data_IF_997656324451
#
_entry.id   IF_997656324451
#
_cell.length_a   1.000
_cell.length_b   1.000
_cell.length_c   1.000
_cell.angle_alpha   90.00
_cell.angle_beta   90.00
_cell.angle_gamma   90.00
#
_symmetry.space_group_name_H-M   'P 1'
#
loop_
_entity.id
_entity.type
_entity.pdbx_description
1 polymer ?
#
# COMPACT_ATOMS: atom_id res chain seq x y z
N UNK A 1 11.67 -11.38 -28.27
CA UNK A 1 13.19 -10.40 -27.65
C UNK A 1 13.73 -11.43 -26.73
N UNK A 2 15.21 -11.57 -26.39
CA UNK A 2 16.22 -11.73 -26.15
C UNK A 2 16.46 -11.43 -24.39
N UNK A 3 16.68 -11.51 -23.72
CA UNK A 3 17.49 -10.77 -22.67
C UNK A 3 18.50 -10.71 -22.69
N UNK A 4 19.76 -9.81 -21.64
CA UNK A 4 20.84 -9.30 -22.23
C UNK A 4 21.86 -10.65 -22.10
N UNK A 5 21.90 -11.47 -22.03
CA UNK A 5 22.43 -13.45 -22.07
C UNK A 5 22.24 -13.85 -22.90
N UNK A 6 20.86 -13.33 -24.04
CA UNK A 6 20.91 -13.88 -25.27
C UNK A 6 19.47 -15.05 -25.06
N UNK A 7 18.75 -14.90 -24.06
CA UNK A 7 17.80 -15.70 -23.80
C UNK A 7 16.65 -14.77 -22.63
N UNK A 8 15.43 -15.99 -22.76
CA UNK A 8 14.34 -15.18 -21.90
C UNK A 8 14.51 -13.74 -21.78
N UNK A 9 13.68 -13.11 -20.44
CA UNK A 9 13.49 -11.89 -20.25
C UNK A 9 14.62 -11.29 -19.25
N UNK A 10 14.95 -10.13 -19.30
CA UNK A 10 15.70 -9.17 -18.74
C UNK A 10 15.13 -8.45 -17.56
N UNK A 11 15.42 -8.90 -16.31
CA UNK A 11 15.31 -8.42 -14.99
C UNK A 11 15.58 -6.60 -14.58
N UNK A 12 14.54 -5.86 -13.98
CA UNK A 12 14.35 -4.48 -14.07
C UNK A 12 16.01 -3.99 -13.32
N UNK A 13 16.31 -4.91 -12.59
CA UNK A 13 18.04 -4.80 -12.27
C UNK A 13 19.22 -6.18 -12.06
N UNK A 14 19.24 -6.42 -13.33
CA UNK A 14 19.92 -7.17 -13.98
C UNK A 14 21.07 -7.94 -13.16
N UNK A 15 21.74 -7.00 -12.43
CA UNK A 15 23.21 -7.50 -12.10
C UNK A 15 22.95 -7.80 -10.48
N UNK A 16 21.33 -7.49 -9.54
CA UNK A 16 20.94 -7.65 -8.74
C UNK A 16 21.71 -9.02 -8.22
N UNK A 17 21.65 -9.25 -6.66
CA UNK A 17 21.77 -10.38 -6.27
C UNK A 17 20.52 -11.10 -5.51
N UNK A 18 20.47 -12.01 -5.47
CA UNK A 18 18.83 -12.58 -4.69
C UNK A 18 18.73 -13.20 -3.57
N UNK A 19 18.55 -13.57 -2.80
CA UNK A 19 18.65 -14.74 -1.58
C UNK A 19 16.95 -15.41 -1.84
N UNK A 20 16.22 -16.00 -1.78
CA UNK A 20 15.41 -16.73 -1.54
C UNK A 20 14.35 -17.23 -0.52
N UNK A 21 13.83 -16.81 0.49
CA UNK A 21 12.98 -17.38 1.38
C UNK A 21 11.62 -17.86 0.67
N UNK A 22 11.54 -19.22 1.35
CA UNK A 22 9.72 -19.69 0.77
C UNK A 22 9.29 -20.32 1.65
N UNK A 23 8.90 -18.75 2.72
CA UNK A 23 8.23 -18.92 3.42
C UNK A 23 6.55 -19.57 3.32
N UNK A 24 5.60 -18.79 2.44
CA UNK A 24 4.80 -19.41 1.73
C UNK A 24 4.65 -20.73 1.13
N UNK A 25 6.04 -21.46 1.31
CA UNK A 25 5.21 -22.91 0.70
C UNK A 25 4.41 -23.39 1.42
N UNK A 26 3.87 -24.56 0.72
CA UNK A 26 2.45 -25.18 1.52
C UNK A 26 2.97 -26.40 2.72
N UNK A 27 4.27 -26.32 2.65
CA UNK A 27 5.32 -27.41 3.95
C UNK A 27 6.11 -26.15 4.64
N UNK A 28 5.61 -24.88 4.74
CA UNK A 28 5.97 -23.79 5.85
C UNK A 28 5.33 -23.35 6.68
N UNK A 29 4.93 -23.28 8.18
CA UNK A 29 4.13 -22.96 9.09
C UNK A 29 4.74 -21.63 8.90
N UNK A 30 3.82 -20.30 8.24
CA UNK A 30 4.20 -19.68 8.82
C UNK A 30 3.93 -18.61 9.74
N UNK A 31 4.91 -18.33 10.91
CA UNK A 31 4.86 -17.65 11.64
C UNK A 31 6.02 -16.34 12.07
N UNK A 32 5.65 -15.28 12.64
CA UNK A 32 6.81 -13.98 12.73
C UNK A 32 8.27 -14.53 12.90
N UNK A 33 8.17 -15.67 14.12
CA UNK A 33 9.85 -16.52 13.88
C UNK A 33 10.50 -16.81 12.52
N UNK A 34 9.52 -16.98 11.74
CA UNK A 34 9.76 -17.82 10.10
C UNK A 34 10.39 -16.75 9.47
N UNK A 35 9.34 -15.45 9.46
CA UNK A 35 9.64 -14.65 8.70
C UNK A 35 10.98 -13.99 9.44
N UNK A 36 11.49 -13.72 10.24
CA UNK A 36 12.48 -13.03 10.69
C UNK A 36 13.70 -14.31 10.73
N UNK A 37 13.91 -15.56 11.09
CA UNK A 37 14.88 -16.09 10.56
C UNK A 37 15.03 -15.99 8.87
N UNK A 38 14.22 -16.37 8.13
CA UNK A 38 14.06 -16.17 6.73
C UNK A 38 14.82 -15.01 6.16
N UNK A 39 14.62 -14.06 6.97
CA UNK A 39 14.94 -12.34 6.49
C UNK A 39 16.35 -12.03 7.77
N UNK A 40 16.34 -12.85 8.39
CA UNK A 40 17.75 -12.24 9.16
C UNK A 40 18.72 -11.88 8.48
N UNK A 41 18.83 -12.04 7.40
CA UNK A 41 20.12 -11.61 6.68
C UNK A 41 20.57 -9.69 6.70
N UNK A 42 21.33 -9.48 6.29
CA UNK A 42 21.71 -8.27 6.18
C UNK A 42 21.67 -7.57 4.37
N UNK A 43 20.20 -7.33 4.12
CA UNK A 43 19.89 -6.68 2.85
C UNK A 43 19.38 -6.06 2.36
N UNK A 44 20.09 -5.90 1.35
CA UNK A 44 19.30 -4.19 0.93
C UNK A 44 17.80 -3.86 0.46
N UNK A 45 17.30 -4.65 0.36
CA UNK A 45 15.88 -4.57 -0.56
C UNK A 45 15.35 -6.27 0.38
N UNK A 46 14.12 -6.08 0.48
CA UNK A 46 13.51 -7.35 1.06
C UNK A 46 12.17 -7.11 0.24
N UNK A 47 11.71 -8.04 -0.85
CA UNK A 47 10.44 -7.96 -1.79
C UNK A 47 9.31 -8.61 -0.39
N UNK A 48 8.41 -8.35 -0.86
CA UNK A 48 7.15 -9.22 0.35
C UNK A 48 6.10 -9.37 -1.22
N UNK A 49 5.84 -9.93 -1.63
CA UNK A 49 4.77 -10.34 -2.74
C UNK A 49 3.60 -11.04 -1.57
N UNK A 50 3.23 -10.89 -0.81
CA UNK A 50 1.84 -11.48 0.03
C UNK A 50 1.07 -10.14 0.89
N UNK A 51 0.24 -11.11 1.07
CA UNK A 51 -0.89 -10.27 2.01
C UNK A 51 -2.10 -10.79 2.68
N UNK A 52 -2.91 -10.23 3.02
CA UNK A 52 -4.48 -10.81 3.86
C UNK A 52 -5.78 -10.52 3.12
N UNK A 53 -6.63 -11.09 2.94
CA UNK A 53 -7.86 -11.68 1.84
C UNK A 53 -8.34 -9.79 3.11
N UNK A 54 -8.55 -8.75 1.91
CA UNK A 54 -9.05 -7.53 2.42
C UNK A 54 -10.98 -7.57 2.25
N UNK A 55 -11.46 -8.47 2.89
CA UNK A 55 -12.57 -8.89 3.20
C UNK A 55 -12.78 -9.24 5.13
N UNK A 56 -11.63 -8.99 5.64
CA UNK A 56 -11.84 -9.03 6.99
C UNK A 56 -10.52 -7.87 7.39
N UNK A 57 -10.73 -7.16 8.48
CA UNK A 57 -9.97 -6.13 9.66
C UNK A 57 -8.74 -7.32 10.04
N UNK A 58 -7.34 -6.65 10.16
CA UNK A 58 -6.38 -7.45 10.46
C UNK A 58 -5.51 -6.16 11.47
N UNK A 59 -5.16 -6.11 12.50
CA UNK A 59 -4.18 -5.31 13.23
C UNK A 59 -3.29 -6.16 12.66
N UNK A 60 -1.96 -4.51 12.99
CA UNK A 60 -0.31 -4.87 12.83
C UNK A 60 -0.03 -5.50 13.81
N UNK A 61 0.83 -6.93 13.72
CA UNK A 61 1.76 -7.70 14.91
C UNK A 61 2.53 -7.10 15.18
N UNK A 62 2.84 -6.62 16.48
CA UNK A 62 3.73 -6.35 16.91
C UNK A 62 5.42 -6.45 17.32
N UNK A 63 5.38 -7.89 16.97
CA UNK A 63 6.70 -8.37 16.80
C UNK A 63 7.09 -8.65 15.33
N UNK A 64 6.34 -8.51 14.62
CA UNK A 64 6.49 -8.54 12.71
C UNK A 64 6.78 -6.78 12.64
N UNK A 65 5.66 -5.63 13.28
CA UNK A 65 6.20 -4.14 13.18
C UNK A 65 8.23 -4.20 13.57
N UNK A 66 8.34 -4.94 14.95
CA UNK A 66 9.42 -4.91 15.52
C UNK A 66 10.50 -5.55 14.32
N UNK A 67 10.09 -6.76 13.55
CA UNK A 67 11.24 -6.88 13.09
C UNK A 67 11.37 -6.09 11.79
N UNK A 68 10.34 -5.62 10.99
CA UNK A 68 10.40 -4.39 10.27
C UNK A 68 11.44 -3.14 10.46
N UNK A 69 11.00 -2.37 11.88
CA UNK A 69 11.82 -1.68 12.21
C UNK A 69 13.07 -1.72 12.70
N UNK A 70 14.04 -3.38 12.78
CA UNK A 70 15.29 -3.83 13.12
C UNK A 70 15.75 -3.64 11.52
N UNK A 71 15.02 -3.89 10.74
CA UNK A 71 15.56 -4.23 9.49
C UNK A 71 15.69 -2.38 8.71
N UNK A 72 15.28 -2.05 9.18
CA UNK A 72 15.72 -0.45 8.64
C UNK A 72 16.61 0.74 9.44
N UNK A 73 16.43 -0.12 10.30
CA UNK A 73 17.50 0.59 11.62
C UNK A 73 19.08 -0.13 11.39
N UNK A 74 18.96 -1.07 11.13
CA UNK A 74 20.19 -2.16 11.51
C UNK A 74 20.94 -2.93 10.30
N UNK A 75 20.03 -2.85 8.70
CA UNK A 75 20.50 -3.47 8.02
C UNK A 75 21.54 -2.59 7.09
N UNK A 76 22.23 -3.18 6.55
CA UNK A 76 23.06 -2.16 5.39
C UNK A 76 23.92 -0.98 5.97
N UNK A 77 24.55 -1.66 7.32
CA UNK A 77 25.28 -1.07 8.13
C UNK A 77 24.93 0.60 8.64
N UNK A 78 23.29 0.60 9.21
CA UNK A 78 22.51 1.37 9.87
C UNK A 78 21.96 2.77 9.46
N UNK A 79 22.37 2.31 7.43
CA UNK A 79 21.68 2.91 6.60
C UNK A 79 20.07 2.38 6.32
N UNK A 80 19.73 1.16 6.77
CA UNK A 80 18.28 0.25 6.60
C UNK A 80 18.48 -0.34 5.76
N UNK A 81 17.37 -1.21 5.37
CA UNK A 81 17.23 -2.15 4.28
C UNK A 81 15.92 -0.85 3.47
N UNK A 82 15.38 -1.28 2.60
CA UNK A 82 14.64 -0.96 1.93
C UNK A 82 13.22 -2.04 1.56
N UNK A 83 12.06 -2.28 2.25
CA UNK A 83 11.07 -2.64 2.66
C UNK A 83 9.77 -2.34 1.67
N UNK A 84 9.63 -3.43 0.88
CA UNK A 84 8.56 -3.68 -0.48
C UNK A 84 7.97 -4.42 -0.15
N UNK A 85 6.48 -3.74 -0.18
CA UNK A 85 5.05 -4.80 0.30
C UNK A 85 3.84 -4.66 -0.76
N UNK A 86 3.52 -5.56 -1.30
CA UNK A 86 2.40 -5.92 -2.27
C UNK A 86 1.20 -4.81 -1.57
N UNK A 87 0.42 -4.61 -1.91
CA UNK A 87 -1.27 -4.03 -1.70
C UNK A 87 -2.06 -4.63 -1.31
N UNK A 88 -2.35 -5.83 -2.24
CA UNK A 88 -3.65 -6.59 -2.33
C UNK A 88 -4.07 -6.99 -3.71
N UNK A 89 -4.83 -7.99 -3.83
CA UNK A 89 -5.30 -7.69 -5.30
C UNK A 89 -6.98 -7.88 -5.31
N UNK A 90 -7.67 -6.96 -4.62
CA UNK A 90 -8.44 -7.08 -3.67
C UNK A 90 -9.64 -5.74 -3.70
N UNK A 91 -9.65 -4.96 -5.23
CA UNK A 91 -10.21 -3.46 -5.34
C UNK A 91 -11.59 -4.63 -5.69
N UNK A 92 -11.70 -5.78 -5.80
CA UNK A 92 -13.03 -6.45 -6.02
C UNK A 92 -12.62 -7.88 -5.33
N UNK A 93 -13.39 -7.59 -3.94
CA UNK A 93 -13.31 -9.16 -3.55
C UNK A 93 -15.00 -9.52 -2.90
N UNK A 94 -15.09 -10.62 -2.27
CA UNK A 94 -15.90 -10.98 -1.82
C UNK A 94 -16.04 -10.49 -0.65
N UNK A 95 -17.70 -10.08 -0.11
CA UNK A 95 -17.79 -9.22 1.18
C UNK A 95 -17.56 -10.55 2.46
N UNK A 96 -17.34 -9.87 3.26
CA UNK A 96 -16.62 -11.10 4.69
C UNK A 96 -17.50 -11.85 5.44
N UNK A 97 -19.17 -11.66 5.19
CA UNK A 97 -20.04 -12.71 5.67
C UNK A 97 -20.61 -13.46 4.26
N UNK A 98 -20.60 -12.91 3.38
CA UNK A 98 -21.20 -13.59 2.00
C UNK A 98 -20.00 -13.18 1.02
N UNK A 99 -19.26 -14.47 0.42
CA UNK A 99 -18.03 -14.60 -0.82
C UNK A 99 -18.94 -14.28 -2.14
N UNK A 100 -19.93 -14.66 -1.86
CA UNK A 100 -20.97 -14.45 -3.67
C UNK A 100 -21.50 -13.25 -3.80
N UNK A 101 -21.18 -11.99 -3.05
CA UNK A 101 -21.13 -10.75 -3.52
C UNK A 101 -20.03 -9.86 -3.56
N UNK A 102 -19.39 -9.60 -4.53
CA UNK A 102 -18.66 -8.22 -4.78
C UNK A 102 -18.59 -7.44 -3.85
N UNK A 103 -17.96 -6.86 -2.79
CA UNK A 103 -17.53 -6.07 -2.45
C UNK A 103 -16.25 -5.17 -3.13
N UNK A 104 -16.05 -4.20 -2.03
CA UNK A 104 -14.87 -3.35 -2.22
C UNK A 104 -13.45 -3.76 -0.87
N UNK A 105 -12.64 -4.16 -1.46
CA UNK A 105 -11.60 -3.81 -0.37
C UNK A 105 -10.72 -3.03 -0.08
N UNK A 106 -9.69 -2.30 0.89
CA UNK A 106 -8.69 -1.59 0.89
C UNK A 106 -7.45 -2.14 1.61
N UNK A 107 -6.74 -1.46 0.91
CA UNK A 107 -5.06 -1.58 1.66
C UNK A 107 -4.77 -2.07 2.79
N UNK A 108 -5.42 -1.01 3.79
CA UNK A 108 -5.38 -0.61 4.87
C UNK A 108 -6.30 -1.72 5.92
N UNK A 109 -7.19 -2.76 5.22
CA UNK A 109 -7.61 -4.06 5.80
C UNK A 109 -6.39 -5.17 6.62
N UNK A 110 -5.20 -5.13 5.74
CA UNK A 110 -4.08 -6.10 5.55
C UNK A 110 -3.21 -5.50 6.73
N UNK A 111 -3.12 -5.77 7.92
CA UNK A 111 -2.30 -5.38 9.34
C UNK A 111 -0.80 -5.08 9.15
N UNK A 112 -0.23 -6.19 8.02
CA UNK A 112 1.42 -5.63 7.67
C UNK A 112 1.11 -4.60 7.00
N UNK A 113 0.14 -4.05 5.86
CA UNK A 113 0.53 -2.60 5.37
C UNK A 113 -0.05 -1.53 6.08
N UNK A 114 -0.09 -1.77 7.01
CA UNK A 114 -0.52 -0.07 8.02
C UNK A 114 1.06 -0.14 9.24
N UNK A 115 2.05 -0.45 8.70
CA UNK A 115 3.16 0.39 9.40
C UNK A 115 4.39 1.40 8.33
N UNK A 116 4.78 1.98 9.10
CA UNK A 116 5.40 3.23 8.34
C UNK A 116 6.72 2.84 7.49
N UNK A 117 6.93 1.47 7.81
CA UNK A 117 8.41 0.76 7.49
C UNK A 117 8.46 0.63 5.94
N UNK A 118 7.40 0.08 5.50
CA UNK A 118 7.14 -0.71 3.94
C UNK A 118 6.99 0.52 3.36
N UNK A 119 7.22 0.04 1.94
CA UNK A 119 6.58 0.44 0.89
C UNK A 119 5.53 -0.15 0.41
N UNK A 120 4.41 0.14 0.55
CA UNK A 120 3.17 -0.69 0.01
C UNK A 120 2.91 -0.44 -1.54
N UNK A 121 3.22 -1.06 -2.30
CA UNK A 121 2.57 -1.33 -4.02
C UNK A 121 1.48 -1.18 -4.60
N UNK A 122 0.99 -0.16 -4.93
CA UNK A 122 -0.14 -0.41 -5.62
C UNK A 122 0.23 -1.36 -7.63
N UNK A 123 -0.31 -1.96 -8.28
CA UNK A 123 -0.30 -2.38 -9.13
C UNK A 123 -1.11 -1.56 -10.51
N UNK A 124 -0.10 -1.01 -11.71
CA UNK A 124 -0.87 -0.78 -12.95
C UNK A 124 -0.72 -1.51 -13.96
N UNK A 125 -1.86 -1.64 -14.48
CA UNK A 125 -1.97 -2.60 -16.20
C UNK A 125 -0.55 -1.56 -17.11
N UNK A 126 -0.57 -2.07 -18.06
CA UNK A 126 0.50 -2.11 -19.29
C UNK A 126 -0.14 -0.51 -20.07
N UNK A 127 -1.24 -0.24 -20.08
CA UNK A 127 -1.65 1.55 -20.04
C UNK A 127 -1.25 2.44 -19.25
N UNK A 128 -0.78 2.12 -17.77
CA UNK A 128 -0.50 3.05 -17.02
C UNK A 128 -1.50 3.03 -16.28
N UNK A 129 -3.01 2.75 -16.52
CA UNK A 129 -3.97 2.87 -15.65
C UNK A 129 -4.06 2.16 -13.97
N UNK A 130 -4.59 1.75 -13.28
CA UNK A 130 -4.78 0.77 -11.52
C UNK A 130 -5.02 -0.33 -12.68
N UNK A 131 -4.41 -1.49 -12.31
CA UNK A 131 -4.82 -3.00 -12.83
C UNK A 131 -6.15 -3.20 -11.83
N UNK A 132 -7.40 -3.78 -12.44
CA UNK A 132 -8.84 -4.06 -12.09
C UNK A 132 -8.67 -4.28 -10.76
N UNK A 133 -7.81 -5.13 -10.45
CA UNK A 133 -7.75 -6.29 -9.09
C UNK A 133 -6.84 -5.24 -7.61
N UNK A 134 -5.94 -4.21 -8.14
CA UNK A 134 -5.28 -3.34 -7.46
C UNK A 134 -5.93 -2.81 -6.01
N UNK A 135 -5.39 -3.28 -5.04
CA UNK A 135 -6.14 -2.77 -3.57
C UNK A 135 -5.46 -1.11 -3.77
N UNK A 136 -6.42 -0.38 -3.34
CA UNK A 136 -5.76 1.08 -3.50
C UNK A 136 -6.29 1.25 -1.72
N UNK A 137 -5.77 2.71 -1.15
CA UNK A 137 -6.11 2.66 0.44
C UNK A 137 -4.88 3.88 0.19
N UNK A 138 -5.14 4.84 1.55
CA UNK A 138 -4.14 6.26 2.10
C UNK A 138 -2.60 5.66 2.18
N UNK A 139 -2.42 4.19 2.66
CA UNK A 139 -1.47 3.44 2.93
C UNK A 139 -0.67 3.35 1.83
N UNK A 140 -0.47 2.98 0.89
CA UNK A 140 0.12 3.15 -0.65
C UNK A 140 1.08 4.18 -0.61
N UNK A 141 2.34 3.74 -0.82
CA UNK A 141 2.89 4.19 -1.36
C UNK A 141 3.62 4.76 -2.54
N UNK A 142 3.28 3.86 -3.78
CA UNK A 142 3.78 4.33 -5.01
C UNK A 142 3.29 2.90 -6.09
N UNK A 143 3.21 3.05 -7.19
CA UNK A 143 2.79 2.11 -8.16
C UNK A 143 4.05 1.50 -9.20
N UNK A 144 3.30 0.10 -9.35
CA UNK A 144 4.59 -0.18 -10.07
C UNK A 144 3.91 -0.97 -11.25
N UNK A 145 4.21 -1.87 -12.43
CA UNK A 145 3.83 -2.48 -13.41
C UNK A 145 3.56 -3.99 -12.37
N UNK A 146 2.19 -4.00 -12.62
CA UNK A 146 1.66 -5.16 -12.49
C UNK A 146 1.08 -6.02 -13.48
N UNK A 147 0.34 -5.29 -14.80
CA UNK A 147 -0.33 -6.11 -15.48
C UNK A 147 -1.78 -6.40 -15.62
N UNK A 148 -2.28 -7.34 -16.57
CA UNK A 148 -3.18 -7.70 -16.03
C UNK A 148 -3.35 -9.01 -15.70
N UNK A 149 -3.77 -10.04 -16.67
CA UNK A 149 -4.09 -11.72 -16.59
C UNK A 149 -3.43 -12.39 -17.65
N UNK A 150 -2.77 -11.27 -18.32
CA UNK A 150 -1.79 -12.35 -19.73
C UNK A 150 -2.64 -13.28 -20.83
N UNK A 151 -3.90 -12.47 -20.81
CA UNK A 151 -5.12 -13.17 -22.00
C UNK A 151 -5.21 -12.39 -22.80
N UNK A 152 -6.00 -11.63 -22.89
CA UNK A 152 -6.69 -10.32 -23.53
C UNK A 152 -6.01 -9.50 -23.30
N UNK A 153 -5.07 -8.88 -22.11
CA UNK A 153 -4.37 -7.95 -21.74
C UNK A 153 -3.11 -8.35 -21.36
N UNK A 154 -2.03 -7.72 -21.62
CA UNK A 154 -0.45 -7.82 -20.72
C UNK A 154 -0.38 -8.13 -19.51
N UNK A 155 -0.04 -8.97 -19.18
CA UNK A 155 0.64 -9.29 -17.90
C UNK A 155 2.16 -9.59 -17.90
N UNK A 156 2.78 -9.91 -16.72
CA UNK A 156 4.19 -9.74 -16.58
C UNK A 156 4.83 -11.03 -17.30
N UNK A 157 5.67 -10.83 -18.47
CA UNK A 157 6.69 -11.87 -18.84
C UNK A 157 8.15 -11.72 -18.03
N UNK A 158 8.12 -12.98 -17.14
CA UNK A 158 9.25 -13.07 -16.49
C UNK A 158 9.55 -14.96 -16.21
N UNK A 159 10.80 -15.02 -15.50
CA UNK A 159 11.48 -16.33 -15.29
C UNK A 159 10.45 -17.19 -14.74
N UNK A 160 10.01 -18.82 -15.18
CA UNK A 160 9.32 -19.90 -14.35
C UNK A 160 10.18 -20.93 -14.07
N UNK A 161 9.39 -21.74 -13.02
CA UNK A 161 10.00 -23.02 -12.63
C UNK A 161 10.91 -23.83 -13.91
N UNK A 162 11.62 -24.34 -13.85
CA UNK A 162 12.21 -24.56 -15.33
C UNK A 162 11.49 -26.15 -15.56
N UNK A 163 11.33 -26.04 -16.68
CA UNK A 163 10.45 -27.32 -17.43
C UNK A 163 9.29 -27.49 -17.86
N UNK A 164 8.32 -28.30 -18.44
CA UNK A 164 7.02 -28.01 -18.24
C UNK A 164 6.20 -29.14 -17.50
N UNK A 165 6.80 -29.52 -16.55
CA UNK A 165 5.92 -29.84 -15.49
C UNK A 165 5.64 -29.53 -14.38
N UNK A 166 5.66 -28.21 -14.40
CA UNK A 166 5.54 -27.31 -12.99
C UNK A 166 5.67 -25.40 -13.71
N UNK A 167 4.89 -24.86 -12.31
CA UNK A 167 5.09 -23.29 -12.52
C UNK A 167 3.74 -23.06 -13.56
N UNK A 168 3.90 -21.94 -14.05
CA UNK A 168 2.66 -21.32 -14.73
C UNK A 168 2.68 -21.61 -16.48
N UNK A 169 3.50 -22.18 -16.79
CA UNK A 169 3.75 -22.57 -18.15
C UNK A 169 4.49 -24.30 -18.01
N UNK A 170 3.17 -24.92 -18.28
CA UNK A 170 3.35 -26.53 -18.41
C UNK A 170 2.43 -26.99 -19.45
N UNK A 171 2.88 -28.33 -19.60
CA UNK A 171 1.91 -28.70 -20.57
C UNK A 171 0.72 -29.07 -20.68
N UNK A 172 0.23 -29.05 -19.04
CA UNK A 172 -1.09 -29.44 -18.77
C UNK A 172 -2.22 -28.24 -18.20
N UNK A 173 -1.59 -27.08 -18.30
CA UNK A 173 -2.18 -26.25 -17.93
C UNK A 173 -3.37 -25.78 -19.02
N UNK A 174 -4.15 -25.29 -18.61
CA UNK A 174 -5.75 -25.40 -18.96
C UNK A 174 -5.82 -23.91 -19.84
N UNK A 175 -5.26 -22.93 -19.39
CA UNK A 175 -4.71 -21.65 -20.39
C UNK A 175 -4.71 -22.12 -22.11
N UNK A 176 -5.67 -21.42 -23.10
CA UNK A 176 -5.26 -21.32 -24.67
C UNK A 176 -3.98 -20.58 -25.06
N UNK A 177 -3.39 -20.09 -24.14
CA UNK A 177 -1.88 -19.13 -24.46
C UNK A 177 -1.35 -20.43 -25.12
N UNK A 178 -0.60 -20.34 -26.54
CA UNK A 178 0.17 -21.48 -26.85
C UNK A 178 1.82 -21.14 -26.26
N UNK A 179 1.79 -19.85 -25.56
CA UNK A 179 3.50 -19.68 -25.20
C UNK A 179 3.59 -20.36 -23.64
N UNK A 180 2.46 -20.93 -22.76
CA UNK A 180 2.27 -21.16 -21.69
C UNK A 180 2.33 -22.68 -22.02
N UNK A 181 2.56 -23.65 -23.04
CA UNK A 181 2.19 -25.06 -22.85
C UNK A 181 3.70 -25.37 -24.23
N UNK A 182 4.45 -24.47 -24.13
CA UNK A 182 5.72 -24.80 -24.47
C UNK A 182 5.74 -24.67 -26.20
N UNK A 183 4.68 -23.11 -26.87
CA UNK A 183 4.81 -22.62 -27.93
C UNK A 183 5.66 -21.60 -27.93
N UNK A 184 5.89 -21.12 -29.38
CA UNK A 184 6.91 -20.29 -29.73
C UNK A 184 8.11 -20.25 -29.32
N UNK A 185 9.23 -19.48 -28.65
CA UNK A 185 10.14 -19.10 -28.22
C UNK A 185 10.49 -19.61 -26.66
N UNK A 186 9.28 -20.86 -26.31
CA UNK A 186 8.90 -20.89 -24.86
C UNK A 186 9.50 -22.89 -24.86
N UNK A 187 9.58 -23.26 -25.88
CA UNK A 187 9.27 -24.44 -25.57
C UNK A 187 10.08 -25.76 -25.04
N UNK A 188 10.81 -25.00 -23.56
CA UNK A 188 11.43 -25.39 -22.35
C UNK A 188 10.11 -24.97 -21.01
N UNK A 189 9.42 -24.09 -21.30
CA UNK A 189 8.41 -23.66 -20.51
C UNK A 189 8.83 -22.69 -19.20
N UNK A 190 10.02 -22.69 -19.21
CA UNK A 190 11.18 -21.56 -18.16
C UNK A 190 10.58 -20.02 -18.15
N UNK A 191 9.91 -19.81 -18.52
CA UNK A 191 9.29 -18.71 -18.63
C UNK A 191 7.56 -18.25 -18.36
N UNK A 192 6.70 -17.37 -18.33
CA UNK A 192 5.48 -17.38 -18.20
C UNK A 192 5.16 -15.62 -18.80
N UNK A 193 3.99 -15.39 -19.14
CA UNK A 193 3.51 -14.09 -19.64
C UNK A 193 2.46 -13.89 -18.60
N UNK A 194 2.13 -14.51 -17.84
CA UNK A 194 0.72 -14.29 -17.38
C UNK A 194 0.32 -14.07 -15.87
N UNK A 195 2.02 -13.94 -15.19
CA UNK A 195 2.47 -13.40 -13.84
C UNK A 195 1.83 -11.91 -13.34
N UNK A 196 1.15 -12.35 -12.32
CA UNK A 196 0.40 -10.23 -12.18
C UNK A 196 0.66 -9.88 -10.94
N UNK A 197 -0.58 -8.81 -10.48
CA UNK A 197 -1.14 -8.64 -9.27
C UNK A 197 0.21 -7.82 -8.51
N UNK A 198 -0.35 -7.24 -7.94
CA UNK A 198 0.39 -6.64 -6.71
C UNK A 198 1.94 -7.07 -6.58
N UNK A 199 1.90 -8.13 -6.39
CA UNK A 199 2.70 -9.59 -6.00
C UNK A 199 3.79 -9.25 -7.51
N UNK A 200 3.63 -8.71 -8.63
CA UNK A 200 4.16 -8.30 -9.68
C UNK A 200 4.65 -6.92 -9.58
N UNK A 201 4.10 -6.02 -8.94
CA UNK A 201 4.61 -4.35 -8.76
C UNK A 201 5.41 -4.33 -7.66
N UNK A 202 5.20 -4.92 -6.35
CA UNK A 202 6.67 -5.08 -5.70
C UNK A 202 7.73 -5.23 -5.84
N UNK A 203 7.67 -6.76 -6.63
CA UNK A 203 9.69 -6.53 -7.17
C UNK A 203 9.76 -5.65 -8.40
N UNK A 204 8.96 -5.28 -9.46
CA UNK A 204 9.36 -4.24 -10.12
C UNK A 204 10.00 -2.89 -9.22
N UNK A 205 9.00 -2.22 -8.24
CA UNK A 205 9.66 -1.87 -7.75
C UNK A 205 10.63 -1.55 -6.63
N UNK A 206 11.02 -3.09 -6.44
CA UNK A 206 12.37 -3.48 -5.92
C UNK A 206 13.66 -3.59 -6.67
N UNK A 207 13.19 -3.70 -8.17
CA UNK A 207 14.13 -3.60 -9.38
C UNK A 207 14.74 -1.95 -8.92
N UNK A 208 13.41 -1.55 -9.25
CA UNK A 208 13.75 0.34 -9.33
C UNK A 208 14.68 0.77 -7.98
N UNK A 209 14.16 0.31 -7.09
CA UNK A 209 15.18 1.07 -5.86
C UNK A 209 16.80 -0.28 -5.75
N UNK A 210 16.50 -1.23 -6.13
CA UNK A 210 17.90 -1.48 -6.51
C UNK A 210 19.35 -1.39 -7.51
N UNK A 211 18.75 -0.04 -8.86
CA UNK A 211 18.85 0.77 -9.34
C UNK A 211 19.30 2.14 -9.00
N UNK A 212 18.28 2.60 -8.12
CA UNK A 212 18.29 3.79 -7.29
C UNK A 212 19.69 3.71 -6.11
N UNK A 213 19.95 2.28 -5.54
CA UNK A 213 21.13 2.29 -4.33
C UNK A 213 22.30 1.97 -5.12
N UNK A 214 21.82 1.15 -6.68
CA UNK A 214 23.43 1.06 -7.37
C UNK A 214 23.92 2.71 -7.55
N UNK A 215 23.16 3.67 -8.12
CA UNK A 215 23.50 4.79 -8.09
C UNK A 215 24.06 5.72 -7.07
N UNK A 216 23.35 5.39 -5.63
CA UNK A 216 24.05 5.98 -4.33
C UNK A 216 23.87 4.53 -3.30
N UNK A 217 24.95 4.15 -3.38
CA UNK A 217 24.87 3.19 -1.80
C UNK A 217 24.44 3.72 -0.32
N UNK A 218 24.42 5.91 -0.58
CA UNK A 218 24.93 5.81 0.81
C UNK A 218 23.53 6.43 1.13
N UNK A 219 22.40 6.13 0.59
CA UNK A 219 21.23 6.62 0.93
C UNK A 219 20.60 5.67 2.07
N UNK A 220 20.12 6.47 2.82
CA UNK A 220 19.14 5.19 3.70
C UNK A 220 17.51 5.09 3.29
N UNK A 221 16.48 4.06 3.76
CA UNK A 221 15.47 3.57 3.73
C UNK A 221 14.21 5.03 3.06
N UNK A 222 14.86 5.89 4.07
CA UNK A 222 13.97 7.44 4.17
C UNK A 222 14.24 7.81 2.93
N UNK A 223 15.50 8.25 2.96
CA UNK A 223 15.80 8.52 1.73
C UNK A 223 15.13 8.20 0.51
N UNK A 224 15.21 7.08 0.33
CA UNK A 224 14.70 6.52 -1.04
C UNK A 224 13.34 6.22 -1.11
N UNK A 225 12.29 6.41 0.22
CA UNK A 225 11.44 6.49 0.04
C UNK A 225 10.81 7.97 -0.21
N UNK A 226 11.61 8.86 0.35
CA UNK A 226 11.52 10.69 -0.64
C UNK A 226 12.08 10.91 -1.60
N UNK A 227 13.11 10.04 -2.35
CA UNK A 227 13.00 10.24 -3.74
C UNK A 227 12.15 9.96 -4.35
N UNK A 228 11.18 8.30 -4.27
CA UNK A 228 10.61 7.58 -5.00
C UNK A 228 8.94 9.02 -5.15
N UNK A 229 8.87 9.56 -4.09
CA UNK A 229 7.92 9.86 -3.90
C UNK A 229 7.71 11.34 -4.57
N UNK A 230 9.52 11.97 -4.53
CA UNK A 230 9.60 12.96 -5.25
C UNK A 230 9.24 13.17 -6.59
N UNK A 231 9.68 12.00 -7.06
CA UNK A 231 10.00 11.79 -8.69
C UNK A 231 8.95 10.87 -9.72
N UNK A 232 7.91 10.56 -8.57
CA UNK A 232 6.83 9.59 -9.17
C UNK A 232 5.97 10.19 -10.15
N UNK A 233 5.24 9.90 -10.96
CA UNK A 233 4.84 10.27 -12.35
C UNK A 233 3.39 10.17 -11.95
N UNK A 234 2.07 11.22 -11.34
CA UNK A 234 1.08 11.06 -11.58
C UNK A 234 0.31 10.45 -12.61
N UNK A 235 -0.23 9.44 -12.77
CA UNK A 235 -1.25 9.33 -13.86
C UNK A 235 -2.88 10.08 -14.43
N UNK A 236 -2.71 10.57 -15.64
CA UNK A 236 -3.67 11.37 -16.05
C UNK A 236 -5.41 11.25 -16.17
N UNK A 237 -5.65 9.84 -15.12
CA UNK A 237 -6.91 10.13 -15.52
C UNK A 237 -7.63 10.45 -14.06
N UNK A 238 -7.44 10.53 -13.29
CA UNK A 238 -8.09 10.69 -11.79
C UNK A 238 -7.93 12.47 -11.38
N UNK A 239 -8.34 12.95 -12.26
CA UNK A 239 -7.53 14.06 -12.53
C UNK A 239 -9.03 15.39 -12.04
N UNK A 240 -10.02 15.18 -12.11
CA UNK A 240 -11.02 16.01 -11.51
C UNK A 240 -12.29 15.23 -11.01
N UNK A 241 -13.02 16.14 -9.57
CA UNK A 241 -13.96 15.51 -8.87
C UNK A 241 -13.93 14.57 -8.02
N UNK A 242 -15.09 13.96 -7.51
CA UNK A 242 -14.86 12.79 -6.48
C UNK A 242 -15.20 11.86 -7.05
N UNK A 243 -14.55 10.93 -7.29
CA UNK A 243 -14.49 9.23 -7.50
C UNK A 243 -15.88 9.08 -6.87
N UNK A 244 -17.28 8.17 -8.17
CA UNK A 244 -18.18 7.53 -7.59
C UNK A 244 -18.01 5.98 -6.85
N UNK A 245 -18.22 5.33 -6.57
CA UNK A 245 -18.49 4.08 -5.79
C UNK A 245 -17.90 2.74 -7.07
N UNK A 246 -17.50 2.45 -7.26
CA UNK A 246 -16.97 1.17 -7.93
C UNK A 246 -18.12 -0.13 -8.47
N UNK A 247 -19.03 0.30 -7.33
CA UNK A 247 -20.37 -0.84 -7.16
C UNK A 247 -21.41 -0.04 -8.01
N UNK A 248 -21.23 0.95 -8.14
CA UNK A 248 -22.61 1.85 -8.32
C UNK A 248 -23.58 1.88 -7.00
N UNK A 249 -23.23 1.62 -6.10
CA UNK A 249 -24.16 1.97 -4.88
C UNK A 249 -24.46 3.34 -4.19
N UNK A 250 -25.45 4.01 -4.01
CA UNK A 250 -25.93 4.67 -3.30
C UNK A 250 -25.22 5.65 -2.17
N UNK A 251 -24.96 6.27 -2.77
CA UNK A 251 -24.16 7.04 -1.41
C UNK A 251 -24.94 8.57 -0.32
N UNK A 252 -24.85 9.09 0.67
CA UNK A 252 -25.08 10.56 1.21
C UNK A 252 -24.91 11.36 0.24
N UNK A 253 -25.93 12.64 -0.05
CA UNK A 253 -25.67 13.44 -1.08
C UNK A 253 -24.73 14.36 -0.53
N UNK A 254 -24.13 15.07 -1.39
CA UNK A 254 -22.48 15.87 -1.14
C UNK A 254 -21.27 14.76 -0.66
N UNK A 255 -21.37 13.50 -0.11
CA UNK A 255 -20.44 12.74 -0.13
C UNK A 255 -19.70 12.26 -1.10
N UNK A 256 -18.49 12.39 -0.93
CA UNK A 256 -16.99 12.04 -1.82
C UNK A 256 -16.33 10.82 -1.77
N UNK A 257 -16.80 9.76 -2.79
CA UNK A 257 -16.28 8.41 -2.16
C UNK A 257 -14.72 7.90 -2.35
N UNK A 258 -14.27 8.48 -3.43
CA UNK A 258 -12.86 9.23 -3.24
C UNK A 258 -12.26 9.87 -3.69
N UNK A 259 -11.18 10.63 -2.82
CA UNK A 259 -10.80 11.54 -3.66
C UNK A 259 -9.62 11.80 -5.67
N UNK A 260 -9.68 12.62 -6.10
CA UNK A 260 -9.06 12.80 -6.87
C UNK A 260 -7.50 12.91 -6.85
N UNK A 261 -6.37 13.05 -7.36
CA UNK A 261 -5.36 13.21 -7.37
C UNK A 261 -5.30 15.13 -6.49
N UNK A 262 -5.06 14.47 -5.44
CA UNK A 262 -4.73 15.99 -4.46
C UNK A 262 -3.32 16.61 -4.27
N UNK A 263 -3.36 17.52 -3.95
CA UNK A 263 -1.71 18.53 -3.73
C UNK A 263 -1.72 18.79 -2.56
N UNK A 264 -0.79 18.12 -1.23
CA UNK A 264 -0.56 18.13 -0.52
C UNK A 264 -0.10 19.67 0.42
N UNK A 265 -0.02 19.72 1.54
CA UNK A 265 0.28 21.39 1.88
C UNK A 265 2.22 21.11 2.00
N UNK A 266 2.14 20.34 1.47
CA UNK A 266 4.06 20.19 1.00
C UNK A 266 4.27 20.19 -0.47
N UNK A 267 3.60 19.91 -1.18
CA UNK A 267 3.38 20.27 -2.73
C UNK A 267 3.80 18.58 -3.00
N UNK A 268 3.30 17.86 -2.34
CA UNK A 268 3.22 16.24 -2.87
C UNK A 268 1.82 16.18 -3.43
N UNK A 269 2.11 15.25 -4.65
CA UNK A 269 0.48 14.69 -4.94
C UNK A 269 0.23 13.29 -4.69
N UNK A 270 -1.17 13.32 -4.34
CA UNK A 270 -1.49 11.50 -3.98
C UNK A 270 -3.02 11.42 -4.11
N UNK A 271 -3.30 9.73 -4.85
CA UNK A 271 -4.53 9.46 -4.90
C UNK A 271 -4.34 7.84 -4.26
N UNK A 272 -5.52 7.43 -3.00
CA UNK A 272 -5.26 5.90 -2.60
C UNK A 272 -5.03 4.88 -3.83
N UNK A 273 -4.91 4.92 -4.77
CA UNK A 273 -5.17 4.02 -5.89
C UNK A 273 -3.46 3.85 -6.66
N UNK A 274 -3.00 4.79 -6.06
CA UNK A 274 -1.52 5.27 -6.89
C UNK A 274 -0.54 5.57 -5.82
N UNK A 275 -0.96 5.52 -4.59
CA UNK A 275 0.31 6.47 -3.75
C UNK A 275 0.59 7.98 -4.17
N UNK A 276 2.02 8.03 -4.21
CA UNK A 276 2.83 9.19 -4.47
C UNK A 276 2.31 9.24 -6.56
N UNK A 277 1.81 7.99 -6.98
CA UNK A 277 2.20 7.89 -8.75
C UNK A 277 3.05 6.97 -8.98
N UNK A 278 2.97 6.45 -10.42
CA UNK A 278 4.13 5.86 -11.29
C UNK A 278 5.24 5.59 -10.33
N UNK A 279 6.06 5.15 -10.33
CA UNK A 279 7.47 4.83 -10.56
C UNK A 279 8.58 5.51 -11.54
N UNK A 280 9.07 6.28 -11.37
CA UNK A 280 10.06 7.27 -12.79
C UNK A 280 11.54 6.74 -12.18
N UNK A 281 11.77 5.59 -12.57
CA UNK A 281 12.89 4.83 -12.72
C UNK A 281 14.45 5.96 -13.47
N UNK A 282 14.03 6.83 -14.11
CA UNK A 282 15.12 7.63 -14.78
C UNK A 282 15.31 8.68 -13.81
N UNK A 283 14.51 9.23 -13.23
CA UNK A 283 14.23 10.37 -12.50
C UNK A 283 14.61 10.23 -11.18
N UNK A 284 14.52 9.48 -10.84
CA UNK A 284 14.73 8.54 -9.14
C UNK A 284 16.43 8.22 -9.17
N UNK A 285 16.93 7.40 -10.36
CA UNK A 285 18.36 7.10 -10.45
C UNK A 285 19.30 8.86 -10.52
N UNK A 286 18.31 9.86 -11.21
CA UNK A 286 19.13 11.07 -11.33
C UNK A 286 19.03 11.81 -10.37
N UNK A 287 18.24 11.83 -9.52
CA UNK A 287 18.11 12.44 -8.32
C UNK A 287 18.88 11.98 -7.11
N UNK A 288 19.00 10.43 -7.09
CA UNK A 288 20.00 9.87 -6.02
C UNK A 288 21.21 10.02 -6.44
N UNK A 289 21.99 10.17 -7.63
CA UNK A 289 23.21 10.74 -7.49
C UNK A 289 23.54 11.92 -7.37
N UNK A 290 22.33 12.98 -7.33
CA UNK A 290 23.19 14.39 -6.45
C UNK A 290 22.02 14.56 -4.81
N UNK A 291 22.07 13.67 -4.67
CA UNK A 291 20.60 13.57 -3.47
C UNK A 291 21.66 14.28 -2.24
N UNK A 292 21.27 15.38 -1.73
CA UNK A 292 21.77 16.52 -0.55
C UNK A 292 20.48 16.83 0.15
N UNK A 293 19.11 16.11 0.37
CA UNK A 293 18.30 16.61 0.93
C UNK A 293 18.61 15.89 2.41
N UNK A 294 18.39 16.61 3.32
CA UNK A 294 18.43 16.29 4.94
C UNK A 294 17.10 16.24 5.70
N UNK A 295 16.42 14.80 5.69
CA UNK A 295 14.84 14.58 6.51
C UNK A 295 15.29 15.07 7.76
N UNK A 296 16.22 15.33 8.43
CA UNK A 296 16.32 15.43 9.62
C UNK A 296 16.30 14.09 10.81
N UNK A 297 16.59 14.04 11.61
CA UNK A 297 16.51 12.75 12.56
C UNK A 297 15.01 11.94 12.72
N UNK A 298 15.38 10.41 12.56
CA UNK A 298 13.73 10.28 12.14
C UNK A 298 13.26 10.06 13.98
N UNK A 299 11.56 10.57 13.89
CA UNK A 299 11.21 10.78 14.77
C UNK A 299 9.51 9.26 15.07
N UNK A 300 9.38 8.46 15.67
CA UNK A 300 8.04 8.19 15.72
C UNK A 300 7.32 8.63 17.17
N UNK A 301 6.46 8.92 17.57
CA UNK A 301 6.04 9.26 18.52
C UNK A 301 4.83 7.86 19.00
N UNK A 302 4.78 8.62 20.41
CA UNK A 302 4.30 7.40 20.95
C UNK A 302 2.18 7.66 20.95
N UNK A 303 1.32 6.72 20.83
CA UNK A 303 0.00 6.36 20.69
C UNK A 303 -0.56 7.31 21.45
N UNK A 304 -0.28 7.55 22.83
CA UNK A 304 -0.38 8.31 23.75
C UNK A 304 -0.49 9.39 24.30
N UNK A 305 0.41 10.01 23.09
CA UNK A 305 0.57 11.52 23.10
C UNK A 305 -0.42 12.58 22.51
N UNK A 306 -1.00 12.02 21.65
CA UNK A 306 -2.01 12.39 20.59
C UNK A 306 -3.68 11.73 20.84
N UNK A 307 -3.99 11.51 22.20
CA UNK A 307 -5.12 10.96 22.33
C UNK A 307 -6.52 11.53 22.42
N UNK A 308 -6.97 11.42 22.43
CA UNK A 308 -8.70 11.77 23.12
C UNK A 308 -9.87 10.16 23.15
N UNK A 309 -10.21 10.58 24.25
CA UNK A 309 -10.93 9.25 24.69
C UNK A 309 -12.14 9.69 25.66
N UNK A 310 -12.69 8.59 26.10
CA UNK A 310 -14.07 9.28 26.56
C UNK A 310 -15.27 9.87 25.74
N UNK A 311 -15.20 9.78 24.41
CA UNK A 311 -15.96 10.73 23.73
C UNK A 311 -17.38 9.91 23.54
N UNK A 312 -18.26 10.89 22.96
CA UNK A 312 -19.58 10.48 22.62
C UNK A 312 -20.17 11.43 21.30
N UNK A 313 -19.52 11.27 20.58
CA UNK A 313 -19.84 12.08 19.10
C UNK A 313 -20.92 10.87 18.32
N UNK A 314 -21.98 11.48 18.45
CA UNK A 314 -22.89 10.90 17.22
C UNK A 314 -22.35 10.81 15.97
N UNK A 315 -22.62 9.30 15.01
CA UNK A 315 -22.33 9.78 13.61
C UNK A 315 -23.63 9.34 12.93
N UNK A 316 -24.56 10.35 12.47
CA UNK A 316 -25.76 10.66 11.87
C UNK A 316 -26.04 9.63 10.74
N UNK A 317 -27.25 8.81 10.67
CA UNK A 317 -27.55 7.85 9.58
C UNK A 317 -27.87 8.79 8.37
N UNK A 318 -26.55 7.96 7.58
CA UNK A 318 -26.70 7.84 5.70
C UNK A 318 -26.14 9.76 5.59
N UNK A 319 -25.95 10.44 6.41
CA UNK A 319 -25.39 11.53 6.18
C UNK A 319 -23.90 11.96 5.98
N UNK A 320 -23.76 12.92 5.24
CA UNK A 320 -22.23 13.76 4.30
C UNK A 320 -21.34 14.15 5.57
N UNK A 321 -22.74 14.71 6.48
CA UNK A 321 -21.94 15.30 7.48
C UNK A 321 -21.10 15.13 8.23
N UNK A 322 -21.37 13.12 8.46
CA UNK A 322 -20.94 12.77 9.73
C UNK A 322 -20.69 13.09 11.24
N UNK A 323 -20.07 11.75 12.07
CA UNK A 323 -19.30 12.54 13.44
C UNK A 323 -18.26 13.16 12.92
N UNK A 324 -18.02 14.01 13.85
CA UNK A 324 -16.49 15.41 13.56
C UNK A 324 -16.24 15.46 15.30
N UNK A 325 -14.60 15.35 14.99
CA UNK A 325 -14.00 15.41 16.03
C UNK A 325 -12.51 16.11 15.80
N UNK A 326 -11.83 17.06 16.59
CA UNK A 326 -10.92 17.66 15.99
C UNK A 326 -9.63 17.77 17.27
N UNK A 327 -8.28 17.49 17.09
CA UNK A 327 -7.66 17.97 18.37
C UNK A 327 -6.67 18.58 17.85
N UNK A 328 -5.93 19.36 18.57
CA UNK A 328 -4.62 20.34 18.34
C UNK A 328 -3.47 19.76 18.58
N UNK A 329 -2.24 19.63 18.03
CA UNK A 329 -0.97 18.95 17.51
C UNK A 329 -0.29 20.78 18.19
N UNK A 330 0.30 20.36 19.63
CA UNK A 330 1.45 21.36 20.04
C UNK A 330 2.52 22.02 18.54
N UNK A 331 3.16 22.93 18.72
CA UNK A 331 4.06 23.70 18.01
C UNK A 331 5.24 23.15 18.53
N UNK A 332 5.51 22.67 19.81
CA UNK A 332 6.73 21.85 20.23
C UNK A 332 6.75 20.28 19.58
N UNK A 333 5.67 19.83 19.43
CA UNK A 333 5.51 18.29 19.09
C UNK A 333 5.82 18.49 17.16
N UNK A 334 5.95 19.45 16.60
CA UNK A 334 6.01 19.40 15.41
C UNK A 334 6.83 18.65 14.91
N UNK A 335 6.25 17.86 13.48
CA UNK A 335 7.54 17.14 12.91
C UNK A 335 7.48 17.53 11.54
N UNK A 336 8.22 17.06 10.54
CA UNK A 336 7.58 16.74 9.01
C UNK A 336 7.49 15.46 8.78
N UNK A 337 5.49 15.89 8.46
CA UNK A 337 5.58 14.08 8.52
C UNK A 337 6.61 13.13 7.34
N UNK A 338 6.60 11.73 7.91
CA UNK A 338 6.25 10.76 6.66
C UNK A 338 5.42 9.46 6.80
N UNK A 339 4.93 9.35 7.92
CA UNK A 339 3.23 9.28 8.16
C UNK A 339 2.67 9.18 9.25
N UNK A 340 1.19 9.26 9.05
CA UNK A 340 0.22 9.20 10.15
C UNK A 340 -0.85 7.93 10.02
N UNK A 341 -0.90 7.39 11.56
CA UNK A 341 -1.52 6.72 12.06
C UNK A 341 -2.76 7.24 12.56
N UNK A 342 -3.75 6.46 12.49
CA UNK A 342 -4.77 6.84 13.02
C UNK A 342 -4.99 5.76 13.96
N UNK A 343 -5.57 5.54 15.04
CA UNK A 343 -5.96 4.50 15.76
C UNK A 343 -7.60 5.19 16.30
N UNK A 344 -8.58 4.01 16.12
CA UNK A 344 -9.82 4.62 16.41
C UNK A 344 -10.81 3.80 16.96
N UNK A 345 -11.64 4.23 17.99
CA UNK A 345 -12.56 3.14 18.60
C UNK A 345 -14.08 4.07 18.04
N UNK A 346 -14.98 3.19 17.28
CA UNK A 346 -16.60 3.39 17.19
C UNK A 346 -17.22 1.90 17.44
N UNK A 347 -18.68 2.91 17.95
CA UNK A 347 -19.34 1.84 17.99
C UNK A 347 -20.42 1.86 16.79
N UNK A 348 -20.59 0.85 16.21
CA UNK A 348 -21.82 0.49 14.55
C UNK A 348 -21.95 -0.76 14.11
N UNK A 349 -23.03 -0.83 14.16
CA UNK A 349 -23.61 -2.34 14.04
C UNK A 349 -23.00 -3.08 12.72
N UNK A 350 -22.61 -2.18 12.03
CA UNK A 350 -21.71 -2.42 10.69
C UNK A 350 -20.96 -1.63 10.14
N UNK A 351 -19.34 -2.14 10.49
CA UNK A 351 -18.48 -0.99 9.68
C UNK A 351 -18.02 -0.87 8.49
N UNK A 352 -18.63 -1.44 7.50
CA UNK A 352 -18.32 -1.72 5.86
C UNK A 352 -19.60 -0.32 5.72
N UNK A 353 -20.43 0.13 6.55
CA UNK A 353 -21.04 1.43 6.22
C UNK A 353 -20.40 2.98 6.29
N UNK A 354 -19.13 2.72 7.18
CA UNK A 354 -18.20 3.94 7.65
C UNK A 354 -17.26 3.95 6.74
N UNK A 355 -16.87 5.40 6.35
CA UNK A 355 -16.06 5.89 5.85
C UNK A 355 -15.22 6.75 7.14
N UNK A 356 -13.69 6.46 7.03
CA UNK A 356 -13.17 7.30 8.17
C UNK A 356 -12.20 8.48 7.21
N UNK A 357 -12.06 9.74 7.62
CA UNK A 357 -11.55 11.16 7.00
C UNK A 357 -10.40 11.56 7.76
N UNK A 358 -9.54 11.98 7.94
CA UNK A 358 -8.59 13.12 8.12
C UNK A 358 -8.40 14.04 7.71
N UNK A 359 -7.96 15.27 8.03
CA UNK A 359 -7.89 16.46 7.65
C UNK A 359 -6.44 16.81 8.42
N UNK A 360 -5.49 17.29 7.60
CA UNK A 360 -4.23 18.16 8.53
C UNK A 360 -4.57 19.09 8.47
N UNK A 361 -3.66 20.22 9.41
CA UNK A 361 -3.83 21.88 9.49
C UNK A 361 -3.86 22.48 7.98
N UNK A 362 -3.08 21.71 7.32
CA UNK A 362 -2.38 22.54 5.47
C UNK A 362 -3.96 22.18 5.31
N UNK A 363 -5.25 21.83 5.93
CA UNK A 363 -6.62 21.27 4.87
C UNK A 363 -6.44 19.92 3.96
N UNK A 364 -5.23 19.74 3.79
CA UNK A 364 -5.16 18.12 3.02
C UNK A 364 -5.92 17.10 3.37
N UNK A 365 -6.80 16.71 2.77
CA UNK A 365 -7.81 15.51 3.12
C UNK A 365 -7.19 14.27 2.82
N UNK A 366 -7.50 13.01 3.61
CA UNK A 366 -7.42 11.49 3.55
C UNK A 366 -8.55 11.39 3.54
N UNK A 367 -8.66 10.39 2.48
CA UNK A 367 -9.76 9.23 3.02
C UNK A 367 -8.93 7.33 3.16
N UNK A 368 -9.11 7.18 4.56
CA UNK A 368 -8.58 6.28 5.17
C UNK A 368 -9.36 5.05 4.90
N UNK A 369 -10.35 4.74 5.38
CA UNK A 369 -11.17 3.85 5.22
C UNK A 369 -12.77 4.08 4.06
N UNK A 370 -13.03 3.91 2.86
CA UNK A 370 -13.90 4.27 1.95
C UNK A 370 -15.18 3.37 2.44
N UNK A 371 -16.42 4.18 3.15
CA UNK A 371 -17.79 3.42 2.95
C UNK A 371 -18.03 2.77 1.93
N UNK A 372 -18.80 1.62 2.48
CA UNK A 372 -19.84 0.38 1.65
C UNK A 372 -18.65 -0.17 0.65
N UNK A 373 -17.74 -0.60 2.19
CA UNK A 373 -16.67 -1.57 1.86
C UNK A 373 -16.90 -3.02 1.89
N UNK A 374 -15.97 -3.90 2.20
CA UNK A 374 -15.64 -5.36 2.32
C UNK A 374 -15.86 -5.70 3.34
N UNK A 375 -16.08 -5.48 4.55
CA UNK A 375 -16.09 -5.73 6.07
C UNK A 375 -17.68 -5.63 6.48
N UNK A 376 -18.18 -6.33 5.49
CA UNK A 376 -19.50 -6.20 5.53
C UNK A 376 -20.20 -7.05 7.01
N UNK A 377 -20.85 -6.78 8.18
CA UNK A 377 -21.50 -7.31 9.34
C UNK A 377 -19.99 -7.10 10.13
N UNK A 378 -19.01 -7.08 10.49
CA UNK A 378 -18.35 -6.63 11.15
C UNK A 378 -18.78 -5.55 12.19
N UNK A 379 -19.03 -5.57 13.47
CA UNK A 379 -19.37 -4.75 14.41
C UNK A 379 -18.35 -3.96 15.03
N UNK A 380 -18.53 -2.77 15.20
CA UNK A 380 -17.07 -1.43 15.96
C UNK A 380 -15.85 -1.74 15.02
N UNK A 381 -15.01 -0.21 15.41
CA UNK A 381 -13.36 -0.32 15.34
C UNK A 381 -13.38 -0.63 16.93
N UNK A 382 -12.57 -1.06 17.26
CA UNK A 382 -11.91 -1.32 18.51
C UNK A 382 -10.20 -0.86 18.58
N UNK A 383 -10.15 0.20 18.73
CA UNK A 383 -8.29 0.47 18.42
C UNK A 383 -7.74 -0.09 17.44
N UNK A 384 -8.64 -0.16 16.42
CA UNK A 384 -8.26 -0.92 15.06
C UNK A 384 -7.35 0.45 14.45
N UNK A 385 -6.27 0.45 13.28
CA UNK A 385 -5.08 1.04 13.15
C UNK A 385 -5.28 1.44 11.88
N UNK A 386 -5.23 2.51 11.18
CA UNK A 386 -5.30 2.82 9.65
C UNK A 386 -4.13 3.79 9.36
N UNK A 387 -3.59 3.43 8.04
CA UNK A 387 -1.70 4.54 7.68
C UNK A 387 -2.66 5.21 6.82
N UNK A 388 -1.91 6.64 6.38
CA UNK A 388 -1.94 7.61 5.39
C UNK A 388 -0.53 7.55 5.32
N UNK A 389 -0.45 7.58 4.02
CA UNK A 389 0.84 8.59 3.46
C UNK A 389 0.29 10.08 3.31
N UNK A 390 -0.81 10.33 2.83
CA UNK A 390 -1.60 11.74 1.77
C UNK A 390 -0.90 13.18 2.25
N UNK A 391 -0.37 12.82 3.81
CA UNK A 391 0.31 14.41 4.50
C UNK A 391 1.52 14.48 4.28
N UNK A 392 2.47 13.63 3.41
CA UNK A 392 4.01 13.45 3.32
C UNK A 392 4.45 14.77 3.29
N UNK A 393 5.40 14.87 4.21
CA UNK A 393 6.08 16.40 4.10
C UNK A 393 5.76 17.39 5.15
N UNK A 394 4.14 17.67 5.25
CA UNK A 394 3.69 18.41 5.95
C UNK A 394 3.89 19.01 7.38
N UNK A 395 3.77 20.11 7.97
CA UNK A 395 3.60 19.64 9.35
C UNK A 395 3.40 19.46 10.07
N UNK A 396 3.75 18.29 11.06
CA UNK A 396 2.25 17.69 11.55
C UNK A 396 1.54 19.02 12.55
N UNK A 397 2.06 19.96 13.22
CA UNK A 397 1.59 21.23 14.54
C UNK A 397 0.25 21.67 13.87
N UNK A 398 -0.56 21.83 14.64
CA UNK A 398 -2.01 22.44 14.11
C UNK A 398 -3.27 21.50 14.42
N UNK A 399 -4.32 21.98 13.60
CA UNK A 399 -5.52 21.59 14.12
C UNK A 399 -5.98 20.51 12.93
N UNK A 400 -5.50 19.11 13.43
CA UNK A 400 -6.66 17.77 12.89
C UNK A 400 -7.86 17.80 13.14
N UNK A 401 -8.58 17.20 12.15
CA UNK A 401 -10.20 16.98 12.26
C UNK A 401 -10.43 15.48 11.72
N UNK A 402 -10.91 14.38 12.72
CA UNK A 402 -11.52 13.53 11.96
C UNK A 402 -12.95 13.37 11.61
N UNK A 403 -13.15 12.73 10.87
CA UNK A 403 -14.44 13.00 10.18
C UNK A 403 -14.93 11.44 9.95
N UNK A 404 -15.98 11.11 10.44
CA UNK A 404 -16.48 9.58 10.37
C UNK A 404 -18.14 9.48 9.75
N UNK A 405 -18.40 9.05 8.79
CA UNK A 405 -19.50 8.93 7.54
C UNK A 405 -19.82 7.68 7.82
N UNK A 406 -21.50 7.98 7.68
CA UNK A 406 -22.12 6.19 7.66
C UNK A 406 -22.79 6.91 6.42
N UNK A 407 -22.46 5.61 5.30
CA UNK A 407 -23.37 5.86 4.11
C UNK A 407 -23.81 4.90 3.74
N UNK A 408 -24.75 4.14 4.26
CA UNK A 408 -26.32 3.44 4.60
C UNK A 408 -27.26 3.68 5.55
N UNK A 409 -28.53 4.03 5.22
CA UNK A 409 -29.58 4.06 5.81
C UNK A 409 -30.08 3.21 7.00
N UNK A 410 -30.02 2.62 8.16
CA UNK A 410 -30.70 2.08 9.07
C UNK A 410 -29.76 2.38 10.59
N UNK A 411 -28.57 2.45 10.26
CA UNK A 411 -27.90 2.01 11.80
C UNK A 411 -27.24 3.48 11.73
N UNK A 412 -26.64 4.28 13.23
CA UNK A 412 -25.94 5.02 13.88
C UNK A 412 -24.90 4.83 14.29
N UNK A 413 -23.63 5.54 14.92
CA UNK A 413 -22.85 4.90 15.44
C UNK A 413 -22.31 6.08 16.58
N UNK A 414 -21.15 6.03 17.67
CA UNK A 414 -20.43 6.71 18.15
C UNK A 414 -18.96 6.61 17.94
N UNK A 415 -18.28 7.98 17.60
CA UNK A 415 -16.97 7.84 18.36
C UNK A 415 -16.17 7.79 19.00
N UNK A 416 -15.57 6.68 19.89
CA UNK A 416 -15.29 6.73 21.68
C UNK A 416 -14.40 7.02 21.76
N UNK A 417 -13.07 7.10 20.86
CA UNK A 417 -12.24 7.12 20.83
C UNK A 417 -11.21 7.65 19.63
N UNK A 418 -9.99 8.29 19.62
CA UNK A 418 -9.19 8.14 18.27
C UNK A 418 -7.99 8.83 19.32
N UNK A 419 -6.71 8.66 18.35
CA UNK A 419 -5.36 9.00 18.42
C UNK A 419 -4.34 9.10 17.05
N UNK A 420 -3.05 10.15 16.93
CA UNK A 420 -2.94 10.16 15.98
C UNK A 420 -1.61 9.99 16.77
N UNK A 421 -0.49 9.15 15.13
CA UNK A 421 0.83 8.65 15.71
C UNK A 421 1.47 9.27 14.95
N UNK A 422 2.19 9.86 14.71
CA UNK A 422 2.85 10.71 13.52
C UNK A 422 4.41 9.65 13.31
N UNK A 423 5.00 9.47 12.03
CA UNK A 423 6.51 9.30 12.17
C UNK A 423 7.02 10.52 11.60
N UNK A 424 8.23 10.73 11.78
CA UNK A 424 8.91 12.17 10.56
C UNK A 424 10.47 12.50 11.14
N UNK A 425 10.70 13.36 10.25
CA UNK A 425 11.75 14.52 10.17
C UNK A 425 11.40 15.39 11.40
N UNK A 426 12.67 15.02 12.74
CA UNK A 426 12.49 16.87 13.26
C UNK A 426 13.65 17.73 13.17
#
# INVERSE_FOLDING_TARGET
TVGWNGKGSRGVAPKASLQVANLLSSTVTQTNAKIYDQASGDFDVLNMSWGTDQNNLSDPDTTYEGFLKTAVTDNRGGKGAILVKAAGNDFSVGCHNNTSVACVGNANFDGDNKNPYTIVVSALNATGYSASYSSGGSNVWISGFGGQYGDTSPAMFTTDRTGCSAGWSQSSTSTTISFQKGGGQNSQCNYTVTFNGTSSAAPTVSGAVALILEANPQLTWRDVKYILARTAVPMDYVTTGGISHPKGVSLPSGYVWEMPWIVNGAGFKFQNWYGFGKVDVDAAVKMAQKYTSNLGSYNEESWGKHTLSGLSIGIPDNSATGGQSSMVVASADNLKIESVRLKISVTHPNISELALELTSPSGTKSILVNARNSLVGISDYDNDIFLSNAFYQEKSAGTWKLRVVDALGGNTGTITSWSLNFTGGK
#
